data_IF_187817139407
#
_entry.id   IF_187817139407
#
_cell.length_a   1.000
_cell.length_b   1.000
_cell.length_c   1.000
_cell.angle_alpha   90.00
_cell.angle_beta   90.00
_cell.angle_gamma   90.00
#
_symmetry.space_group_name_H-M   'P 1'
#
loop_
_entity.id
_entity.type
_entity.pdbx_description
1 polymer ?
#
# COMPACT_ATOMS: atom_id res chain seq x y z
N UNK A 1 6.38 0.04 -6.85
CA UNK A 1 4.91 -0.36 -7.75
C UNK A 1 3.91 0.02 -7.32
N UNK A 2 3.60 1.07 -6.63
CA UNK A 2 2.37 1.30 -6.80
C UNK A 2 1.91 2.68 -7.93
N UNK A 3 2.66 3.17 -8.08
CA UNK A 3 2.59 4.05 -9.29
C UNK A 3 2.80 4.05 -10.45
N UNK A 4 3.63 2.73 -10.66
CA UNK A 4 4.52 2.51 -12.11
C UNK A 4 3.71 1.14 -12.34
N UNK A 5 2.25 1.38 -12.95
CA UNK A 5 1.88 0.15 -13.85
C UNK A 5 1.15 0.24 -15.17
N UNK A 6 2.35 -0.12 -15.69
CA UNK A 6 1.94 -0.12 -17.25
C UNK A 6 0.57 -0.57 -17.75
N UNK A 7 -0.28 0.23 -18.66
CA UNK A 7 -0.93 -0.68 -19.11
C UNK A 7 -0.54 -0.84 -20.16
N UNK A 8 -0.04 -2.14 -20.81
CA UNK A 8 0.30 -2.93 -22.01
C UNK A 8 -0.94 -2.93 -23.35
N UNK A 9 -2.03 -2.83 -22.48
CA UNK A 9 -2.89 -3.37 -23.69
C UNK A 9 -3.73 -1.73 -24.46
N UNK A 10 -3.26 -0.80 -23.80
CA UNK A 10 -3.13 0.48 -24.31
C UNK A 10 -1.98 1.31 -24.76
N UNK A 11 -0.99 0.52 -24.60
CA UNK A 11 0.47 1.02 -24.51
C UNK A 11 1.64 1.61 -24.12
N UNK A 12 2.81 1.31 -23.99
CA UNK A 12 3.82 1.46 -22.99
C UNK A 12 3.80 2.88 -21.86
N UNK A 13 3.30 3.67 -23.31
CA UNK A 13 3.42 5.31 -22.36
C UNK A 13 1.50 5.29 -21.39
N UNK A 14 1.06 3.97 -21.41
CA UNK A 14 -0.04 4.45 -20.52
C UNK A 14 0.11 3.86 -19.00
N UNK A 15 -0.75 4.06 -18.20
CA UNK A 15 -1.03 3.46 -16.78
C UNK A 15 -2.30 3.56 -16.38
N UNK A 16 -2.32 2.47 -15.76
CA UNK A 16 -3.74 2.09 -15.03
C UNK A 16 -3.82 2.70 -13.22
N UNK A 17 -2.56 2.76 -13.20
CA UNK A 17 -2.33 3.33 -11.34
C UNK A 17 -2.57 5.19 -11.33
N UNK A 18 -2.86 5.57 -10.44
CA UNK A 18 -2.69 6.72 -9.81
C UNK A 18 -1.28 7.26 -9.84
N UNK A 19 -0.95 8.50 -9.78
CA UNK A 19 0.33 9.04 -10.10
C UNK A 19 0.88 9.46 -8.87
N UNK A 20 0.95 9.33 -7.92
CA UNK A 20 1.75 9.21 -6.50
C UNK A 20 1.69 7.89 -5.65
N UNK A 21 1.65 8.63 -3.95
CA UNK A 21 2.04 7.54 -3.29
C UNK A 21 0.61 7.58 -2.28
N UNK A 22 -0.30 6.23 -3.20
CA UNK A 22 -1.67 6.16 -2.77
C UNK A 22 -1.99 4.68 -2.13
N UNK A 23 -1.03 4.26 -1.91
CA UNK A 23 -1.43 3.23 -0.82
C UNK A 23 -1.88 1.97 -1.94
N UNK A 24 -1.70 2.06 -2.94
CA UNK A 24 -3.09 0.79 -4.16
C UNK A 24 -2.27 -0.41 -4.06
N UNK A 25 -1.33 -0.45 -3.92
CA UNK A 25 -0.41 -1.70 -4.10
C UNK A 25 -0.87 -2.29 -2.46
N UNK A 26 -1.09 -2.01 -1.64
CA UNK A 26 -1.74 -2.60 -0.39
C UNK A 26 -3.59 -2.28 -0.62
N UNK A 27 -3.98 -1.46 -0.69
CA UNK A 27 -5.68 -1.34 -0.70
C UNK A 27 -6.30 -1.47 -2.11
N UNK A 28 -5.00 -1.51 -3.16
CA UNK A 28 -6.03 -2.14 -4.72
C UNK A 28 -6.00 -0.90 -5.25
N UNK A 29 -6.60 -1.28 -6.26
CA UNK A 29 -6.64 0.49 -7.24
C UNK A 29 -8.36 0.81 -7.80
N UNK A 30 -9.21 -0.49 -7.43
CA UNK A 30 -10.88 -0.12 -7.26
C UNK A 30 -10.73 -0.26 -5.83
N UNK A 31 -12.20 0.32 -5.95
CA UNK A 31 -13.29 0.26 -4.41
C UNK A 31 -13.70 -0.88 -4.58
N UNK A 32 -13.73 -1.47 -5.39
CA UNK A 32 -14.46 -3.52 -5.69
C UNK A 32 -13.36 -4.24 -4.92
N UNK A 33 -12.06 -4.00 -5.07
CA UNK A 33 -10.83 -4.42 -4.84
C UNK A 33 -10.82 -4.56 -3.55
N UNK A 34 -10.71 -3.00 -2.70
CA UNK A 34 -10.67 -2.41 -1.88
C UNK A 34 -11.66 -3.65 -0.86
N UNK A 35 -12.57 -2.83 -1.35
CA UNK A 35 -14.14 -3.59 -0.59
C UNK A 35 -13.86 -5.21 0.18
N UNK A 36 -12.70 -5.79 -1.36
CA UNK A 36 -12.60 -7.16 -1.31
C UNK A 36 -11.75 -7.63 -0.13
N UNK A 37 -10.97 -6.86 0.21
CA UNK A 37 -9.33 -7.03 1.28
C UNK A 37 -9.81 -6.56 2.20
N UNK A 38 -11.11 -6.11 2.15
CA UNK A 38 -11.28 -5.19 3.74
C UNK A 38 -12.12 -6.37 4.79
N UNK A 39 -11.74 -5.99 6.14
CA UNK A 39 -12.63 -7.10 7.10
C UNK A 39 -14.31 -6.41 7.41
N UNK A 40 -14.62 -4.96 7.08
CA UNK A 40 -15.25 -4.44 7.30
C UNK A 40 -15.69 -4.86 9.25
N UNK A 41 -14.53 -4.61 10.00
CA UNK A 41 -14.66 -4.99 10.94
C UNK A 41 -13.42 -3.78 11.61
N UNK A 42 -13.88 -3.09 12.48
CA UNK A 42 -12.93 -1.51 13.15
C UNK A 42 -11.80 -1.52 12.00
N UNK A 43 -11.78 -1.23 11.33
CA UNK A 43 -11.55 -0.24 10.47
C UNK A 43 -10.10 -1.10 9.26
N UNK A 44 -10.20 -2.72 9.72
CA UNK A 44 -8.76 -3.49 9.33
C UNK A 44 -8.90 -4.41 7.94
N UNK A 45 -7.83 -4.22 7.61
CA UNK A 45 -7.85 -5.17 6.26
C UNK A 45 -8.00 -6.43 6.81
N UNK A 46 -8.77 -7.87 6.51
CA UNK A 46 -8.99 -9.21 6.37
C UNK A 46 -7.25 -10.02 6.39
N UNK A 47 -7.32 -10.95 6.87
CA UNK A 47 -6.27 -11.18 7.21
C UNK A 47 -6.19 -13.10 7.63
N UNK A 48 -5.02 -13.99 7.71
CA UNK A 48 -5.10 -15.30 8.30
C UNK A 48 -4.14 -15.44 9.12
N UNK A 49 -4.22 -16.76 9.91
CA UNK A 49 -2.86 -16.85 10.73
C UNK A 49 -2.64 -18.00 10.23
N UNK A 50 -1.19 -17.74 10.29
CA UNK A 50 -0.35 -19.44 9.11
C UNK A 50 0.41 -19.37 10.64
N UNK A 51 0.70 -20.72 11.42
CA UNK A 51 1.61 -21.53 12.67
C UNK A 51 1.81 -20.11 13.58
N UNK A 52 0.27 -19.10 13.96
CA UNK A 52 0.38 -18.38 14.95
C UNK A 52 0.69 -17.06 14.25
N UNK A 53 1.48 -16.61 13.44
CA UNK A 53 1.49 -15.36 13.08
C UNK A 53 0.92 -14.62 11.83
N UNK A 54 0.57 -13.50 11.44
CA UNK A 54 -0.20 -12.72 10.72
C UNK A 54 0.09 -12.52 9.77
N UNK A 55 -0.83 -12.98 8.44
CA UNK A 55 -0.23 -13.02 7.04
C UNK A 55 -1.68 -12.75 6.12
N UNK A 56 -1.16 -12.53 5.12
CA UNK A 56 -2.75 -11.71 3.87
C UNK A 56 -3.57 -12.45 3.99
N UNK A 57 -4.99 -12.48 3.70
CA UNK A 57 -6.01 -13.41 3.74
C UNK A 57 -6.23 -15.01 2.85
N UNK A 58 -6.28 -15.61 2.14
CA UNK A 58 -6.22 -16.83 1.39
C UNK A 58 -7.39 -15.81 -0.18
N UNK A 59 -6.92 -16.05 -1.07
CA UNK A 59 -8.10 -16.22 -2.57
C UNK A 59 -9.26 -16.38 -2.05
N UNK A 60 -9.59 -17.51 -1.15
CA UNK A 60 -10.91 -17.84 -1.17
C UNK A 60 -11.64 -16.70 -0.02
N UNK A 61 -10.71 -16.27 0.92
CA UNK A 61 -12.02 -15.76 1.68
C UNK A 61 -11.69 -13.65 1.41
N UNK A 62 -11.10 -13.70 0.33
CA UNK A 62 -10.83 -12.53 -0.99
C UNK A 62 -10.61 -12.39 -2.02
N UNK A 63 -11.95 -12.84 -2.86
CA UNK A 63 -11.60 -13.32 -3.98
C UNK A 63 -10.84 -11.99 -5.11
N UNK A 64 -10.02 -11.44 -4.88
CA UNK A 64 -9.57 -10.48 -5.96
C UNK A 64 -8.75 -11.82 -7.11
N UNK A 65 -8.12 -10.42 -7.95
CA UNK A 65 -7.21 -11.23 -9.48
C UNK A 65 -5.91 -10.90 -8.65
N UNK A 66 -5.47 -11.90 -8.51
CA UNK A 66 -3.50 -12.34 -8.73
C UNK A 66 -3.06 -13.36 -9.71
N UNK A 67 -2.16 -12.87 -9.90
CA UNK A 67 -1.01 -13.41 -10.89
C UNK A 67 -0.21 -14.56 -10.05
N UNK A 68 -0.79 -15.72 -10.41
CA UNK A 68 0.04 -16.82 -9.60
C UNK A 68 0.67 -18.14 -10.67
N UNK A 69 1.13 -18.64 -10.62
CA UNK A 69 1.41 -20.06 -11.54
C UNK A 69 0.24 -20.83 -11.60
N UNK A 70 -0.35 -21.41 -12.68
CA UNK A 70 -1.04 -22.54 -12.71
C UNK A 70 -0.47 -23.77 -11.37
N UNK A 71 0.45 -23.96 -11.13
CA UNK A 71 1.17 -24.86 -10.06
C UNK A 71 1.01 -24.40 -8.68
N UNK A 72 0.77 -22.98 -8.64
CA UNK A 72 1.13 -23.11 -7.15
C UNK A 72 -0.45 -23.47 -6.57
N UNK A 73 -0.56 -24.22 -5.66
CA UNK A 73 -2.08 -24.77 -5.16
C UNK A 73 -2.64 -23.44 -4.46
N UNK A 74 -4.22 -23.52 -4.63
CA UNK A 74 -4.64 -23.07 -4.52
C UNK A 74 -4.79 -22.24 -2.75
N UNK A 75 -4.82 -23.54 -1.99
CA UNK A 75 -4.85 -23.04 -1.07
C UNK A 75 -3.41 -22.21 -0.12
N UNK A 76 -2.67 -22.09 -0.94
CA UNK A 76 -1.02 -21.39 -0.58
C UNK A 76 -0.84 -19.97 -1.63
N UNK A 77 -2.42 -19.64 -1.90
CA UNK A 77 -2.40 -18.28 -2.64
C UNK A 77 -2.67 -17.21 -2.25
N UNK A 78 -2.21 -16.42 -1.77
CA UNK A 78 -2.54 -14.93 -0.83
C UNK A 78 -3.24 -13.83 -1.21
N UNK A 79 -3.95 -13.12 -1.24
CA UNK A 79 -4.78 -11.98 -1.85
C UNK A 79 -4.09 -10.48 -1.16
N UNK A 80 -3.74 -9.88 -1.98
CA UNK A 80 -2.94 -8.60 -1.81
C UNK A 80 -3.32 -7.39 -2.35
N UNK A 81 -3.86 -6.34 -2.46
CA UNK A 81 -3.37 -5.31 -3.33
C UNK A 81 -2.81 -4.97 -4.40
N UNK A 82 -1.65 -5.59 -4.47
CA UNK A 82 -0.93 -5.76 -5.84
C UNK A 82 -0.72 -7.03 -6.94
N UNK A 83 -1.62 -7.54 -7.96
CA UNK A 83 -1.77 -8.52 -8.32
C UNK A 83 -0.83 -9.54 -8.08
N UNK A 84 0.37 -8.97 -8.59
CA UNK A 84 1.67 -10.02 -8.80
C UNK A 84 2.67 -10.07 -7.33
N UNK A 85 2.12 -9.44 -6.10
CA UNK A 85 3.59 -8.92 -5.30
C UNK A 85 3.67 -10.83 -4.20
N UNK A 86 2.22 -11.56 -4.70
CA UNK A 86 2.42 -12.95 -4.70
C UNK A 86 3.16 -13.74 -4.92
N UNK A 87 4.50 -13.30 -6.11
CA UNK A 87 5.03 -14.48 -6.46
C UNK A 87 6.30 -13.77 -6.18
N UNK A 88 6.52 -12.77 -5.59
CA UNK A 88 8.20 -12.66 -5.03
C UNK A 88 7.92 -12.50 -3.40
N UNK A 89 8.62 -13.43 -2.75
CA UNK A 89 8.77 -13.08 -1.25
C UNK A 89 8.90 -12.08 -0.98
N UNK A 90 9.77 -11.03 -1.60
CA UNK A 90 10.37 -9.71 -0.89
C UNK A 90 9.23 -9.19 -0.98
N UNK A 91 8.19 -8.57 -2.20
CA UNK A 91 7.01 -7.99 -2.11
C UNK A 91 5.80 -8.81 -1.03
N UNK A 92 5.89 -9.83 -0.92
CA UNK A 92 5.02 -10.69 -0.58
C UNK A 92 5.25 -9.79 1.34
N UNK A 93 6.72 -10.30 1.55
CA UNK A 93 7.24 -9.71 2.68
C UNK A 93 6.87 -8.20 3.43
N UNK A 94 7.01 -7.37 2.33
CA UNK A 94 6.58 -5.99 2.62
C UNK A 94 4.80 -6.13 2.64
N UNK A 95 4.15 -6.82 1.54
CA UNK A 95 2.55 -6.29 2.04
C UNK A 95 2.34 -6.95 2.96
N UNK A 96 2.80 -7.72 4.08
CA UNK A 96 2.73 -8.85 4.82
C UNK A 96 2.41 -7.47 6.24
N UNK A 97 3.80 -7.09 6.13
CA UNK A 97 4.49 -5.88 7.22
C UNK A 97 3.24 -5.13 6.90
N UNK A 98 3.33 -3.92 5.86
CA UNK A 98 2.19 -3.28 5.83
C UNK A 98 0.57 -3.16 6.11
N UNK A 99 0.16 -4.56 5.62
CA UNK A 99 -1.10 -5.26 6.40
C UNK A 99 -1.10 -5.15 7.94
N UNK A 100 0.03 -5.69 8.81
CA UNK A 100 0.24 -5.80 9.53
C UNK A 100 0.54 -4.19 10.62
N UNK A 101 1.09 -3.57 10.16
CA UNK A 101 1.07 -2.24 10.33
C UNK A 101 -0.60 -1.05 10.44
N UNK A 102 -1.42 -1.66 9.09
CA UNK A 102 -2.72 -1.08 8.88
C UNK A 102 -3.51 -1.52 10.17
N UNK A 103 -3.38 -2.62 10.49
CA UNK A 103 -4.53 -3.35 11.49
C UNK A 103 -4.05 -2.64 12.88
N UNK A 104 -2.57 -2.60 13.13
CA UNK A 104 -1.90 -1.86 14.32
C UNK A 104 -2.69 -0.58 14.65
N UNK A 105 -2.56 0.32 13.79
CA UNK A 105 -2.65 1.64 13.46
C UNK A 105 -4.99 1.47 13.80
N UNK A 106 -5.42 0.76 12.82
CA UNK A 106 -6.81 0.27 13.42
C UNK A 106 -6.63 0.41 14.67
N UNK A 107 -6.45 -0.56 16.03
CA UNK A 107 -6.32 -0.58 17.12
C UNK A 107 -6.42 0.30 17.87
N UNK A 108 -5.03 1.02 17.56
CA UNK A 108 -4.48 2.32 18.60
C UNK A 108 -5.23 3.32 18.01
N UNK A 109 -6.30 3.72 16.69
CA UNK A 109 -7.20 4.51 16.75
C UNK A 109 -8.39 4.06 17.01
N UNK A 110 -8.53 3.12 17.00
CA UNK A 110 -10.23 2.62 17.91
C UNK A 110 -10.42 3.10 19.43
N UNK A 111 -8.69 2.06 20.25
CA UNK A 111 -8.73 2.77 21.52
C UNK A 111 -8.59 4.13 21.83
N UNK A 112 -8.23 5.19 21.16
CA UNK A 112 -8.17 6.81 21.30
C UNK A 112 -9.08 7.61 21.19
N UNK A 113 -10.23 6.15 20.00
CA UNK A 113 -11.71 6.80 19.49
C UNK A 113 -12.81 5.71 19.61
N UNK A 114 -13.38 5.57 20.26
CA UNK A 114 -13.75 4.18 20.65
C UNK A 114 -15.52 4.49 19.15
N UNK A 115 -15.79 5.64 19.58
CA UNK A 115 -16.88 6.19 18.72
C UNK A 115 -16.91 6.29 17.22
N UNK A 116 -15.80 5.75 16.91
CA UNK A 116 -15.51 5.53 15.49
C UNK A 116 -16.13 4.38 14.70
N UNK A 117 -16.79 4.53 13.48
CA UNK A 117 -16.79 3.59 13.12
C UNK A 117 -16.15 2.87 11.96
N UNK A 118 -16.10 2.01 11.24
CA UNK A 118 -15.03 0.74 10.55
C UNK A 118 -14.51 1.70 9.66
N UNK A 119 -15.64 2.76 8.66
CA UNK A 119 -14.93 3.52 7.65
C UNK A 119 -14.30 4.66 7.71
N UNK A 120 -14.35 5.49 8.72
CA UNK A 120 -13.69 6.01 9.41
C UNK A 120 -12.12 5.83 10.02
N UNK A 121 -12.30 4.69 10.61
CA UNK A 121 -10.93 3.75 10.99
C UNK A 121 -10.15 3.71 9.98
N UNK A 122 -10.75 2.78 8.56
CA UNK A 122 -9.75 2.23 7.74
C UNK A 122 -9.51 3.32 7.09
N UNK A 123 -10.14 4.47 6.53
CA UNK A 123 -9.76 5.90 5.95
C UNK A 123 -8.20 6.44 6.53
N UNK A 124 -8.84 6.65 7.72
CA UNK A 124 -7.84 7.17 9.04
C UNK A 124 -6.61 6.75 9.03
N UNK A 125 -6.34 5.44 9.11
CA UNK A 125 -5.36 3.97 9.13
C UNK A 125 -4.67 4.50 7.61
N UNK A 126 -5.34 4.54 6.78
CA UNK A 126 -4.73 4.71 5.61
C UNK A 126 -4.28 6.21 5.24
N UNK A 127 -4.81 7.25 5.82
CA UNK A 127 -4.01 8.23 5.31
C UNK A 127 -2.68 8.51 6.63
N UNK A 128 -2.45 8.08 7.70
CA UNK A 128 -1.32 7.25 8.53
C UNK A 128 -0.63 7.13 7.92
N UNK A 129 -0.60 5.66 7.03
CA UNK A 129 0.42 4.94 6.54
C UNK A 129 1.16 5.85 5.19
N UNK A 130 -0.01 6.22 4.41
CA UNK A 130 0.95 7.56 3.60
C UNK A 130 1.73 8.07 3.82
N UNK A 131 1.34 8.60 4.92
CA UNK A 131 2.35 9.78 6.07
C UNK A 131 3.31 9.03 6.53
N UNK A 132 3.53 7.95 6.58
CA UNK A 132 4.70 6.87 7.12
C UNK A 132 5.43 6.50 5.86
N UNK A 133 4.85 6.07 5.14
CA UNK A 133 5.44 6.19 3.58
C UNK A 133 6.47 6.82 3.32
N UNK A 134 5.87 8.02 3.37
CA UNK A 134 6.60 8.86 2.27
C UNK A 134 7.58 9.71 3.71
N UNK A 135 7.31 9.58 4.90
CA UNK A 135 8.27 9.83 5.78
C UNK A 135 9.63 9.06 6.16
N UNK A 136 9.57 7.39 5.76
CA UNK A 136 10.23 6.77 5.33
C UNK A 136 10.81 7.01 4.24
N UNK A 137 10.55 7.30 2.98
CA UNK A 137 10.46 7.24 1.88
C UNK A 137 12.33 8.64 1.79
N UNK A 138 11.39 9.38 2.36
CA UNK A 138 12.82 10.55 2.50
C UNK A 138 13.90 10.91 3.55
N UNK A 139 13.24 10.32 4.79
CA UNK A 139 14.44 10.27 5.68
C UNK A 139 15.19 8.81 5.90
N UNK A 140 14.89 8.22 5.28
CA UNK A 140 15.81 6.64 5.34
C UNK A 140 15.89 6.07 3.91
N UNK A 141 14.73 5.75 3.19
CA UNK A 141 15.04 5.55 1.74
C UNK A 141 16.04 6.55 0.74
N UNK A 142 16.00 7.64 0.98
CA UNK A 142 16.49 8.67 0.26
C UNK A 142 17.77 8.83 0.81
N UNK A 143 17.75 9.34 2.05
CA UNK A 143 19.26 9.28 2.56
C UNK A 143 20.11 8.43 1.76
N UNK A 144 19.45 7.35 2.45
CA UNK A 144 20.49 6.06 1.99
C UNK A 144 21.03 6.00 0.98
N UNK A 145 20.28 6.25 -0.27
CA UNK A 145 20.77 6.16 -1.70
C UNK A 145 21.48 7.47 -2.12
N UNK A 146 21.13 9.02 -1.40
CA UNK A 146 21.78 10.12 -1.89
C UNK A 146 22.83 10.45 -1.58
N UNK A 147 23.38 9.39 -0.68
CA UNK A 147 25.08 9.04 0.10
C UNK A 147 25.39 10.91 0.85
N UNK A 148 24.62 11.46 0.92
CA UNK A 148 24.88 12.81 2.18
C UNK A 148 24.88 12.86 3.20
N UNK A 149 25.80 13.77 3.22
CA UNK A 149 26.63 13.96 4.69
C UNK A 149 25.26 14.52 5.75
N UNK A 150 24.44 15.43 4.57
CA UNK A 150 23.53 16.41 5.52
C UNK A 150 22.01 15.29 5.74
N UNK A 151 21.54 15.15 6.67
CA UNK A 151 20.40 14.97 7.30
C UNK A 151 19.14 15.20 6.60
N UNK A 152 18.57 14.53 5.68
CA UNK A 152 16.97 14.76 5.21
C UNK A 152 16.23 14.35 5.88
N UNK A 153 15.24 15.64 5.89
CA UNK A 153 14.18 15.34 7.07
C UNK A 153 13.05 15.63 6.00
N UNK A 154 11.93 14.78 6.69
CA UNK A 154 10.20 15.48 6.11
C UNK A 154 9.83 16.16 7.45
N UNK A 155 9.28 17.45 6.48
CA UNK A 155 8.89 18.27 7.31
C UNK A 155 7.86 19.53 5.53
N UNK A 156 6.12 18.87 6.10
CA UNK A 156 5.73 19.90 4.80
C UNK A 156 5.61 21.12 5.34
N UNK A 157 5.90 21.59 6.58
CA UNK A 157 5.16 23.19 6.73
C UNK A 157 6.49 23.76 6.03
N UNK A 158 7.59 23.86 5.73
CA UNK A 158 9.00 24.00 4.77
C UNK A 158 8.23 24.62 3.67
N UNK A 159 7.20 24.00 3.34
CA UNK A 159 6.42 24.76 1.63
C UNK A 159 5.22 25.31 1.54
N UNK A 160 4.62 26.06 3.06
CA UNK A 160 3.76 27.00 3.26
C UNK A 160 3.50 27.76 2.86
N UNK A 161 5.09 28.34 3.31
CA UNK A 161 4.83 30.02 2.32
C UNK A 161 5.14 30.01 1.19
N UNK A 162 5.25 29.14 0.11
CA UNK A 162 5.77 28.99 -1.42
C UNK A 162 4.86 28.46 -1.98
N UNK A 163 5.18 29.10 -2.96
CA UNK A 163 4.09 28.88 -4.15
C UNK A 163 4.27 27.57 -4.82
N UNK A 164 3.84 26.07 -4.10
CA UNK A 164 4.18 24.74 -4.58
C UNK A 164 2.95 24.21 -4.87
N UNK A 165 2.66 23.42 -5.85
CA UNK A 165 1.44 22.20 -6.69
C UNK A 165 1.83 21.23 -5.97
N UNK A 166 0.08 20.72 -5.03
CA UNK A 166 0.29 19.44 -4.82
C UNK A 166 -0.65 18.89 -4.83
N UNK A 167 -0.11 18.39 -6.26
CA UNK A 167 -0.41 17.49 -7.73
C UNK A 167 0.70 16.91 -8.32
N UNK A 168 0.52 15.81 -8.97
CA UNK A 168 1.56 15.29 -9.39
C UNK A 168 1.17 14.29 -10.74
N UNK A 169 2.27 13.76 -11.50
CA UNK A 169 1.73 13.01 -12.86
C UNK A 169 3.26 12.23 -12.79
N UNK A 170 2.71 11.09 -13.11
CA UNK A 170 4.25 10.07 -13.13
C UNK A 170 4.64 9.87 -14.58
N UNK A 171 5.82 10.64 -15.10
CA UNK A 171 6.11 10.48 -15.80
C UNK A 171 6.47 9.20 -16.70
N UNK A 172 6.80 9.01 -18.40
CA UNK A 172 7.66 7.62 -18.41
C UNK A 172 8.62 7.46 -18.07
N UNK A 173 9.67 8.89 -18.33
CA UNK A 173 11.17 8.76 -18.43
C UNK A 173 11.13 8.32 -16.89
N UNK A 174 10.36 8.43 -15.93
CA UNK A 174 10.86 7.89 -14.62
C UNK A 174 10.64 6.68 -14.42
N UNK A 175 9.56 6.06 -15.77
CA UNK A 175 9.71 4.69 -15.16
C UNK A 175 10.56 3.88 -15.92
N UNK A 176 11.10 4.59 -16.54
CA UNK A 176 12.84 4.04 -17.41
C UNK A 176 13.93 4.10 -16.28
N UNK A 177 14.26 4.99 -14.96
CA UNK A 177 15.04 4.88 -14.45
C UNK A 177 14.94 3.80 -13.24
#
# INVERSE_FOLDING_TARGET
>A
HQFFKTDFKKGAGRTWGDHGVDLSHIYGETVERQHQLRSFTDGKLKFQRVEGEVYPPSLADAPVHMIYPPYVPEGKRFAIGHEFFGLLPGLFVYSTVWLREHNRVCDVMKELHPDWDDERLFQTARLILTGETINIIINEYVQHLSGYNFDLFWDPELLFSDQFQYQNRIFVEFNHL
#
